data_IF_837255354118
#
_entry.id   IF_837255354118
#
_cell.length_a   1.000
_cell.length_b   1.000
_cell.length_c   1.000
_cell.angle_alpha   90.00
_cell.angle_beta   90.00
_cell.angle_gamma   90.00
#
_symmetry.space_group_name_H-M   'P 1'
#
loop_
_entity.id
_entity.type
_entity.pdbx_description
1 polymer ?
#
# COMPACT_ATOMS: atom_id res chain seq x y z
N UNK A 1 -4.47 8.59 -10.32
CA UNK A 1 -4.70 8.93 -8.60
C UNK A 1 -4.64 10.42 -8.31
N UNK A 2 -3.57 11.12 -8.17
CA UNK A 2 -3.59 12.10 -7.36
C UNK A 2 -4.18 13.69 -7.86
N UNK A 3 -4.63 13.83 -9.27
CA UNK A 3 -5.14 14.77 -10.03
C UNK A 3 -4.45 15.72 -9.13
N UNK A 4 -5.52 17.23 -9.64
CA UNK A 4 -4.62 18.83 -9.11
C UNK A 4 -4.73 18.98 -7.78
N UNK A 5 -5.81 18.25 -6.22
CA UNK A 5 -5.71 18.21 -5.33
C UNK A 5 -4.50 17.17 -5.00
N UNK A 6 -3.94 16.65 -5.44
CA UNK A 6 -3.47 15.42 -4.42
C UNK A 6 -3.73 14.60 -3.96
N UNK A 7 -3.42 13.74 -3.05
CA UNK A 7 -3.73 12.29 -2.09
C UNK A 7 -3.51 12.74 -1.04
N UNK A 8 -4.36 12.69 0.26
CA UNK A 8 -4.13 12.65 1.62
C UNK A 8 -3.25 11.35 1.56
N UNK A 9 -2.13 11.46 1.98
CA UNK A 9 -0.93 10.33 2.52
C UNK A 9 -0.70 10.54 3.66
N UNK A 10 -0.77 8.87 4.05
CA UNK A 10 -0.93 8.85 5.71
C UNK A 10 0.19 7.62 5.57
N UNK A 11 1.39 8.05 6.14
CA UNK A 11 2.29 7.38 6.50
C UNK A 11 3.08 6.40 7.76
N UNK A 12 2.61 4.78 7.75
CA UNK A 12 2.70 4.17 8.80
C UNK A 12 4.27 3.89 9.43
N UNK A 13 4.53 3.92 10.61
CA UNK A 13 6.02 3.67 10.87
C UNK A 13 5.73 2.22 11.46
N UNK A 14 7.47 1.40 10.75
CA UNK A 14 7.33 0.33 10.50
C UNK A 14 6.92 -0.37 8.94
N UNK A 15 7.29 -1.50 9.15
CA UNK A 15 7.22 -2.12 7.81
C UNK A 15 7.47 -3.65 7.73
N UNK A 16 6.52 -4.62 7.33
CA UNK A 16 6.82 -6.47 7.22
C UNK A 16 8.08 -6.66 6.43
N UNK A 17 8.23 -5.79 5.29
CA UNK A 17 9.56 -6.28 4.77
C UNK A 17 10.61 -5.41 4.86
N UNK A 18 11.51 -5.95 4.61
CA UNK A 18 13.10 -5.69 5.46
C UNK A 18 13.71 -4.59 3.97
N UNK A 19 13.67 -4.48 2.80
CA UNK A 19 13.82 -4.04 2.15
C UNK A 19 15.52 -3.09 2.55
N UNK A 20 16.85 -3.34 1.82
CA UNK A 20 18.13 -2.33 2.01
C UNK A 20 18.16 -1.24 1.24
N UNK A 21 17.10 -1.11 0.28
CA UNK A 21 17.02 0.27 -0.62
C UNK A 21 15.98 0.73 -0.46
N UNK A 22 15.28 0.53 0.96
CA UNK A 22 13.89 1.40 1.34
C UNK A 22 14.40 2.79 1.36
N UNK A 23 13.42 3.93 0.50
CA UNK A 23 13.55 5.28 0.40
C UNK A 23 12.91 5.69 1.56
N UNK A 24 11.63 5.09 2.49
CA UNK A 24 11.35 5.97 3.56
C UNK A 24 12.24 5.31 4.78
N UNK A 25 13.26 4.58 4.87
CA UNK A 25 13.88 3.98 5.75
C UNK A 25 13.77 4.26 7.01
N UNK A 26 14.30 5.25 7.41
CA UNK A 26 13.46 5.85 8.63
C UNK A 26 12.39 5.36 9.55
N UNK A 27 11.38 5.42 8.39
CA UNK A 27 10.31 5.48 9.11
C UNK A 27 9.17 3.88 8.91
N UNK A 28 10.08 3.16 7.84
CA UNK A 28 10.37 1.72 7.41
C UNK A 28 10.60 1.06 8.56
N UNK A 29 11.74 1.56 9.30
CA UNK A 29 12.54 0.88 11.07
C UNK A 29 12.07 1.24 11.99
N UNK A 30 11.00 2.07 11.89
CA UNK A 30 9.96 2.80 12.89
C UNK A 30 10.90 3.72 14.01
N UNK A 31 11.62 4.07 13.28
CA UNK A 31 13.10 4.97 13.58
C UNK A 31 11.97 6.60 14.05
N UNK A 32 11.26 6.95 13.31
CA UNK A 32 10.62 8.26 12.93
C UNK A 32 8.58 7.57 13.20
N UNK A 33 7.79 8.53 13.54
CA UNK A 33 6.39 8.53 13.65
C UNK A 33 6.14 8.89 15.04
N UNK A 34 4.96 9.25 15.10
CA UNK A 34 3.90 9.28 16.42
C UNK A 34 3.02 8.57 17.06
N UNK A 35 2.89 8.18 17.67
CA UNK A 35 1.93 7.23 18.18
C UNK A 35 0.32 7.64 18.37
N UNK A 36 -0.68 7.80 17.53
CA UNK A 36 -1.62 8.15 17.76
C UNK A 36 -2.65 6.69 18.39
N UNK A 37 -3.93 7.65 19.08
CA UNK A 37 -5.23 6.87 19.40
C UNK A 37 -5.73 6.35 17.55
N UNK A 38 -6.42 5.19 18.03
CA UNK A 38 -7.36 5.18 16.74
C UNK A 38 -8.48 6.40 16.66
N UNK A 39 -8.95 7.25 17.52
CA UNK A 39 -10.04 8.40 16.84
C UNK A 39 -9.44 9.88 16.60
N UNK A 40 -7.90 9.09 16.98
CA UNK A 40 -6.75 10.57 16.34
C UNK A 40 -6.82 9.81 14.92
N UNK A 41 -6.59 9.05 14.68
CA UNK A 41 -6.31 8.68 13.16
C UNK A 41 -7.47 8.65 12.27
N UNK A 42 -8.76 8.49 12.87
CA UNK A 42 -9.69 9.32 12.22
C UNK A 42 -9.70 10.28 12.02
N UNK A 43 -9.62 11.05 12.99
CA UNK A 43 -9.65 12.78 12.85
C UNK A 43 -8.60 13.14 11.85
N UNK A 44 -7.64 12.42 11.46
CA UNK A 44 -6.56 12.66 10.67
C UNK A 44 -7.17 12.49 9.16
N UNK A 45 -8.19 11.22 8.87
CA UNK A 45 -8.77 11.34 7.60
C UNK A 45 -9.75 12.36 7.59
N UNK A 46 -10.50 12.44 8.00
CA UNK A 46 -11.64 13.16 8.49
C UNK A 46 -10.82 14.93 7.76
N UNK A 47 -9.91 14.88 8.74
CA UNK A 47 -9.21 16.25 8.31
C UNK A 47 -8.45 16.48 6.80
N UNK A 48 -8.22 15.64 6.17
CA UNK A 48 -7.68 15.27 5.02
C UNK A 48 -8.64 15.42 4.34
N UNK A 49 -9.92 14.82 3.97
CA UNK A 49 -10.85 14.50 3.48
C UNK A 49 -11.41 16.57 3.36
N UNK A 50 -11.19 16.92 4.40
CA UNK A 50 -11.96 18.32 4.22
C UNK A 50 -10.98 18.91 3.70
N UNK A 51 -9.88 18.69 3.27
CA UNK A 51 -8.83 19.59 2.99
C UNK A 51 -9.53 19.30 0.96
N UNK A 52 -10.04 18.17 0.94
CA UNK A 52 -10.92 18.52 -0.30
C UNK A 52 -9.39 17.50 -1.65
N UNK A 53 -8.80 16.61 -0.63
CA UNK A 53 -8.13 15.87 -1.37
C UNK A 53 -8.37 14.53 -2.23
N UNK A 54 -7.63 13.93 -3.09
CA UNK A 54 -9.00 12.62 -4.21
C UNK A 54 -8.84 12.04 -3.79
N UNK A 55 -8.61 11.63 -2.39
CA UNK A 55 -8.72 9.83 -1.77
C UNK A 55 -7.87 9.83 -0.52
N UNK A 56 -7.79 8.88 0.14
CA UNK A 56 -6.82 8.62 1.53
C UNK A 56 -5.95 7.49 0.93
N UNK A 57 -4.70 8.53 0.91
CA UNK A 57 -3.66 6.92 0.63
C UNK A 57 -3.20 6.39 1.80
N UNK A 58 -3.12 5.38 1.98
CA UNK A 58 -2.91 4.59 3.18
C UNK A 58 -1.65 4.12 2.78
N UNK A 59 -0.12 4.68 3.44
CA UNK A 59 0.96 3.71 2.70
C UNK A 59 1.96 3.07 3.85
N UNK A 60 2.15 1.58 3.68
CA UNK A 60 2.61 1.07 4.60
C UNK A 60 1.79 0.05 5.87
N UNK A 61 0.61 0.58 5.87
CA UNK A 61 -0.24 0.35 6.63
C UNK A 61 -0.50 -1.64 7.66
N UNK A 62 0.02 -2.46 6.82
CA UNK A 62 0.39 -3.80 7.05
C UNK A 62 -0.24 -4.18 8.34
N UNK A 63 0.88 -3.98 9.12
CA UNK A 63 1.13 -4.08 10.60
C UNK A 63 0.01 -3.53 11.92
N UNK A 64 -0.90 -2.41 11.03
CA UNK A 64 -1.90 -1.76 11.85
C UNK A 64 -2.91 -2.16 11.10
N UNK A 65 -3.19 -2.74 10.42
CA UNK A 65 -4.80 -3.30 9.82
C UNK A 65 -5.67 -3.37 10.44
N UNK A 66 -6.17 -3.36 11.80
CA UNK A 66 -7.29 -3.47 12.85
C UNK A 66 -7.45 -2.35 13.11
N UNK A 67 -6.50 -1.35 13.44
CA UNK A 67 -6.60 0.08 13.58
C UNK A 67 -6.98 1.05 12.56
N UNK A 68 -6.58 0.53 11.58
CA UNK A 68 -6.44 1.57 10.34
C UNK A 68 -8.42 1.02 9.90
N UNK A 69 -8.74 -0.46 10.08
CA UNK A 69 -10.09 -0.70 9.74
C UNK A 69 -11.06 0.37 10.19
N UNK A 70 -10.98 0.04 12.12
CA UNK A 70 -11.85 1.14 13.19
C UNK A 70 -11.42 2.41 12.97
N UNK A 71 -10.51 3.20 12.62
CA UNK A 71 -10.42 4.67 12.30
C UNK A 71 -11.31 4.79 10.21
N UNK A 72 -11.19 3.86 10.41
CA UNK A 72 -11.87 4.24 8.46
C UNK A 72 -13.48 4.09 9.01
N UNK A 73 -13.84 2.99 9.54
CA UNK A 73 -15.44 2.91 10.61
C UNK A 73 -15.86 4.22 11.34
N UNK A 74 -14.72 4.51 11.90
CA UNK A 74 -15.36 5.99 12.60
C UNK A 74 -15.55 7.04 11.71
N UNK A 75 -14.25 7.19 10.83
CA UNK A 75 -14.09 8.65 9.86
C UNK A 75 -14.91 8.37 8.55
N UNK A 76 -15.75 7.19 7.92
CA UNK A 76 -16.54 6.66 6.92
C UNK A 76 -16.10 7.77 5.43
N UNK A 77 -14.56 8.39 5.41
CA UNK A 77 -14.66 8.56 4.19
C UNK A 77 -15.52 8.51 2.83
N UNK A 78 -15.76 9.58 2.49
CA UNK A 78 -16.56 9.75 1.16
C UNK A 78 -15.46 9.54 -0.15
N UNK A 79 -14.33 10.15 -0.03
CA UNK A 79 -13.51 9.67 -0.90
C UNK A 79 -12.91 8.12 -1.46
N UNK A 80 -12.02 8.01 -1.77
CA UNK A 80 -11.65 6.57 -2.52
C UNK A 80 -10.25 6.40 -0.97
N UNK A 81 -10.25 5.06 -0.61
CA UNK A 81 -8.96 4.79 0.46
C UNK A 81 -8.17 3.80 -0.81
N UNK A 82 -6.87 4.20 -0.26
CA UNK A 82 -6.30 3.85 -1.62
C UNK A 82 -5.12 3.02 -0.24
N UNK A 83 -4.83 1.62 -0.78
CA UNK A 83 -4.07 0.73 0.34
C UNK A 83 -2.66 0.69 -0.13
N UNK A 84 -1.85 1.78 -0.31
CA UNK A 84 -0.42 1.56 -1.05
C UNK A 84 0.35 0.44 -0.06
N UNK A 85 0.95 -0.37 -0.52
CA UNK A 85 1.78 -1.72 -0.20
C UNK A 85 2.66 -2.00 -1.04
N UNK A 86 3.88 -2.42 0.05
CA UNK A 86 4.69 -3.11 -0.51
C UNK A 86 4.06 -4.75 -1.15
N UNK A 87 3.31 -4.92 -1.66
CA UNK A 87 2.59 -6.24 -1.85
C UNK A 87 2.72 -7.82 -0.98
N UNK A 88 3.38 -7.36 0.04
CA UNK A 88 3.71 -8.35 1.33
C UNK A 88 2.58 -8.43 2.25
N UNK A 89 1.50 -9.05 1.42
CA UNK A 89 0.16 -8.97 1.87
C UNK A 89 -0.18 -10.36 2.27
N UNK A 90 -0.67 -10.57 3.45
CA UNK A 90 -1.84 -12.12 3.15
C UNK A 90 -2.69 -12.13 2.81
N UNK A 91 -3.77 -13.10 2.45
CA UNK A 91 -5.02 -12.96 1.37
C UNK A 91 -5.97 -12.50 2.42
N UNK A 92 -6.23 -13.17 3.87
CA UNK A 92 -6.49 -12.51 4.73
C UNK A 92 -7.00 -11.33 5.13
N UNK A 93 -5.38 -10.72 5.28
CA UNK A 93 -5.23 -9.34 5.26
C UNK A 93 -5.99 -8.40 4.05
N UNK A 94 -6.22 -9.25 3.08
CA UNK A 94 -6.86 -8.48 2.06
C UNK A 94 -8.12 -8.43 2.12
N UNK A 95 -8.70 -9.80 2.30
CA UNK A 95 -10.14 -9.92 2.75
C UNK A 95 -10.72 -9.00 3.65
N UNK A 96 -10.06 -8.58 4.87
CA UNK A 96 -9.96 -8.05 5.86
C UNK A 96 -10.51 -6.57 5.14
N UNK A 97 -9.50 -5.90 4.50
CA UNK A 97 -9.45 -4.60 4.00
C UNK A 97 -10.50 -4.29 3.26
N UNK A 98 -10.61 -5.01 2.20
CA UNK A 98 -11.66 -4.98 0.57
C UNK A 98 -12.80 -4.53 1.39
N UNK A 99 -13.59 -4.15 2.22
CA UNK A 99 -14.86 -3.69 2.06
C UNK A 99 -14.56 -2.30 2.30
N UNK A 100 -13.66 -1.63 2.94
CA UNK A 100 -13.36 -0.11 3.12
C UNK A 100 -12.12 0.23 1.94
N UNK A 101 -11.83 -0.52 1.00
CA UNK A 101 -10.32 0.01 0.06
C UNK A 101 -11.48 0.08 -0.56
N UNK A 102 -11.22 1.17 -2.09
CA UNK A 102 -11.71 0.92 -3.19
C UNK A 102 -10.10 1.09 -4.05
N UNK A 103 -9.12 1.12 -3.92
CA UNK A 103 -8.38 0.89 -4.85
C UNK A 103 -6.98 0.22 -3.94
N UNK A 104 -5.93 -0.53 -4.87
CA UNK A 104 -5.12 -1.03 -4.40
C UNK A 104 -4.01 -0.55 -4.89
N UNK A 105 -2.71 -0.21 -4.74
CA UNK A 105 -1.33 0.02 -4.90
C UNK A 105 -0.68 -0.67 -4.58
N UNK A 106 -0.56 -1.82 -4.82
CA UNK A 106 0.82 -2.90 -4.99
C UNK A 106 1.83 -2.71 -5.61
N UNK A 107 3.14 -3.25 -4.76
CA UNK A 107 4.41 -3.25 -5.19
C UNK A 107 4.71 -4.98 -5.73
N UNK A 108 5.13 -5.05 -7.35
CA UNK A 108 5.89 -6.08 -7.35
C UNK A 108 7.05 -6.03 -7.22
N UNK A 109 7.85 -6.08 -6.18
CA UNK A 109 9.20 -5.85 -6.10
C UNK A 109 10.31 -7.03 -6.81
N UNK A 110 10.29 -8.19 -6.15
CA UNK A 110 10.42 -9.70 -6.97
C UNK A 110 9.78 -10.56 -7.77
N UNK A 111 10.01 -11.19 -8.71
CA UNK A 111 9.43 -12.50 -9.30
C UNK A 111 10.68 -13.31 -8.54
N UNK A 112 11.83 -13.32 -8.34
CA UNK A 112 12.89 -14.21 -8.02
C UNK A 112 13.21 -14.34 -6.56
N UNK A 113 13.31 -15.65 -5.56
CA UNK A 113 13.18 -15.83 -4.40
C UNK A 113 14.39 -15.29 -3.65
N UNK A 114 15.36 -15.60 -4.66
CA UNK A 114 16.55 -15.12 -4.22
C UNK A 114 16.94 -13.78 -4.08
N UNK A 115 16.69 -13.03 -5.08
CA UNK A 115 17.05 -11.89 -5.24
C UNK A 115 16.02 -11.03 -3.96
N UNK A 116 14.53 -11.26 -3.64
CA UNK A 116 13.76 -11.36 -2.32
C UNK A 116 14.40 -11.85 -0.80
N UNK A 117 14.86 -12.63 -0.62
CA UNK A 117 15.75 -13.05 0.52
C UNK A 117 16.89 -11.79 0.30
N UNK A 118 18.03 -11.96 -0.89
CA UNK A 118 18.81 -11.47 -0.77
C UNK A 118 18.93 -9.66 -0.16
N UNK A 119 17.93 -9.00 -0.77
CA UNK A 119 17.58 -7.45 -0.68
C UNK A 119 16.52 -7.33 0.00
N UNK A 120 15.46 -8.01 0.43
CA UNK A 120 14.39 -8.00 1.83
C UNK A 120 14.23 -8.78 2.93
N UNK A 121 15.37 -9.98 2.58
CA UNK A 121 15.19 -11.29 3.83
C UNK A 121 13.75 -11.65 3.84
N UNK A 122 13.05 -11.64 2.51
CA UNK A 122 11.69 -12.82 2.45
C UNK A 122 11.80 -13.21 1.10
N UNK A 123 12.51 -14.56 1.09
CA UNK A 123 12.68 -15.67 0.30
C UNK A 123 11.09 -15.97 0.02
N UNK A 124 9.91 -15.80 0.20
CA UNK A 124 8.95 -16.19 0.37
C UNK A 124 7.99 -14.99 -0.39
N UNK A 125 8.45 -14.00 -0.62
CA UNK A 125 7.76 -12.80 -1.15
C UNK A 125 7.21 -13.00 -2.43
N UNK A 126 7.71 -13.34 -3.65
CA UNK A 126 7.02 -13.52 -4.72
C UNK A 126 5.60 -14.43 -4.75
N UNK A 127 5.31 -15.68 -3.90
CA UNK A 127 4.33 -16.52 -3.77
C UNK A 127 3.61 -15.44 -3.11
N UNK A 128 3.69 -14.77 -1.61
CA UNK A 128 3.17 -13.69 -0.90
C UNK A 128 2.49 -12.98 -2.00
N UNK A 129 3.31 -12.28 -2.63
CA UNK A 129 2.82 -11.09 -3.31
C UNK A 129 1.91 -11.12 -4.58
N UNK A 130 2.00 -12.42 -5.15
CA UNK A 130 1.23 -12.86 -5.88
C UNK A 130 -0.23 -12.87 -5.78
N UNK A 131 -0.10 -13.77 -4.70
CA UNK A 131 -1.49 -14.26 -4.32
C UNK A 131 -2.37 -13.44 -3.72
N UNK A 132 -1.44 -12.35 -3.01
CA UNK A 132 -2.26 -11.03 -2.66
C UNK A 132 -2.76 -9.88 -3.66
N UNK A 133 -1.67 -9.72 -4.65
CA UNK A 133 -2.65 -8.80 -5.66
C UNK A 133 -3.31 -9.99 -6.48
N UNK A 134 -3.70 -10.97 -6.64
CA UNK A 134 -4.90 -11.92 -7.15
C UNK A 134 -6.35 -11.59 -6.52
N UNK A 135 -5.96 -11.56 -5.10
CA UNK A 135 -6.85 -11.42 -4.37
C UNK A 135 -7.24 -9.71 -4.67
N UNK A 136 -6.64 -9.06 -4.28
CA UNK A 136 -7.02 -7.50 -4.72
C UNK A 136 -8.15 -7.61 -5.78
N UNK A 137 -7.60 -7.67 -7.20
CA UNK A 137 -8.05 -7.65 -8.17
C UNK A 137 -9.27 -8.72 -7.96
N UNK A 138 -9.51 -10.29 -7.60
CA UNK A 138 -10.51 -10.82 -7.09
C UNK A 138 -11.76 -9.17 -6.28
N UNK A 139 -11.52 -8.91 -5.09
CA UNK A 139 -12.06 -7.60 -4.99
C UNK A 139 -12.67 -6.41 -5.70
N UNK A 140 -11.61 -6.27 -6.17
CA UNK A 140 -12.13 -4.65 -6.98
C UNK A 140 -12.44 -4.58 -8.17
N UNK A 141 -12.45 -6.26 -9.02
CA UNK A 141 -12.55 -6.26 -10.45
C UNK A 141 -11.75 -5.25 -11.26
N UNK A 142 -12.39 -4.77 -12.28
CA UNK A 142 -12.13 -3.92 -13.47
C UNK A 142 -11.76 -2.51 -12.85
N UNK A 143 -11.19 -1.83 -13.65
CA UNK A 143 -11.00 -0.20 -13.36
C UNK A 143 -12.23 0.23 -13.32
N UNK A 144 -12.73 1.59 -12.25
CA UNK A 144 -13.64 2.54 -12.58
C UNK A 144 -12.80 3.85 -12.22
N UNK A 145 -13.29 4.19 -13.43
CA UNK A 145 -12.70 5.84 -13.24
C UNK A 145 -13.47 6.72 -13.33
N UNK A 146 -13.51 7.91 -12.54
CA UNK A 146 -14.79 8.87 -12.78
C UNK A 146 -14.40 10.01 -13.96
N UNK A 147 -14.95 10.88 -13.95
CA UNK A 147 -15.78 12.06 -15.75
C UNK A 147 -14.38 12.49 -15.45
N UNK A 148 -13.23 12.77 -14.53
CA UNK A 148 -11.98 13.57 -14.89
C UNK A 148 -11.18 12.53 -14.96
N UNK A 149 -10.91 11.28 -15.46
CA UNK A 149 -10.43 9.72 -15.45
C UNK A 149 -9.77 9.72 -14.32
N UNK A 150 -9.82 9.95 -13.49
CA UNK A 150 -9.30 9.73 -11.65
C UNK A 150 -9.66 8.29 -11.64
N UNK A 151 -8.96 7.45 -10.88
CA UNK A 151 -9.16 5.79 -10.36
C UNK A 151 -10.17 6.15 -8.80
N UNK A 152 -11.14 5.10 -9.61
CA UNK A 152 -12.13 5.62 -7.91
C UNK A 152 -12.31 3.93 -7.21
N UNK A 153 -12.04 2.89 -8.44
CA UNK A 153 -11.91 1.73 -7.75
C UNK A 153 -10.62 0.93 -8.87
N UNK A 154 -9.89 -0.20 -8.10
CA UNK A 154 -9.69 -0.97 -8.97
C UNK A 154 -7.77 -1.36 -7.84
N UNK A 155 -6.62 -1.79 -8.96
CA UNK A 155 -5.67 -2.46 -8.83
C UNK A 155 -4.48 -1.58 -9.69
N UNK A 156 -4.00 -0.77 -8.92
CA UNK A 156 -2.39 -0.54 -10.02
C UNK A 156 -1.50 -0.77 -9.63
N UNK A 157 -0.70 -1.39 -10.30
CA UNK A 157 0.65 -2.37 -9.32
C UNK A 157 1.55 -1.19 -9.92
N UNK A 158 2.67 -0.98 -9.15
CA UNK A 158 4.16 -0.62 -9.34
C UNK A 158 4.91 -1.79 -9.68
N UNK A 159 5.29 -2.13 -11.09
CA UNK A 159 5.97 -2.99 -11.57
C UNK A 159 7.46 -3.17 -11.62
N UNK A 160 8.23 -2.25 -10.30
CA UNK A 160 9.72 -1.95 -10.07
C UNK A 160 10.40 -3.74 -10.34
N UNK A 161 10.50 -4.21 -11.32
CA UNK A 161 11.31 -5.28 -11.77
C UNK A 161 12.68 -4.72 -11.87
N UNK A 162 13.48 -5.22 -10.29
CA UNK A 162 14.55 -5.38 -10.26
C UNK A 162 14.78 -7.04 -10.91
N UNK A 163 14.27 -7.07 -12.08
CA UNK A 163 14.86 -8.00 -13.13
C UNK A 163 16.28 -7.49 -14.04
N UNK A 164 17.29 -7.09 -13.48
CA UNK A 164 18.95 -7.39 -13.61
C UNK A 164 19.85 -8.36 -12.87
N UNK A 165 19.85 -9.41 -13.09
CA UNK A 165 21.32 -9.84 -13.30
C UNK A 165 21.50 -10.41 -14.28
N UNK A 166 21.33 -9.83 -15.60
CA UNK A 166 22.18 -10.40 -16.54
C UNK A 166 23.84 -10.09 -16.90
N UNK A 167 24.53 -10.55 -16.29
CA UNK A 167 25.74 -10.90 -16.20
C UNK A 167 25.96 -9.56 -17.23
N UNK A 168 26.90 -8.73 -17.26
CA UNK A 168 28.06 -7.58 -18.07
C UNK A 168 28.89 -8.61 -17.37
N UNK A 169 29.64 -9.56 -18.42
CA UNK A 169 30.91 -9.82 -18.52
C UNK A 169 31.67 -8.46 -18.26
N UNK A 170 32.86 -8.22 -17.84
CA UNK A 170 33.53 -7.05 -17.91
C UNK A 170 34.98 -8.12 -18.29
N UNK A 171 35.09 -8.00 -19.83
CA UNK A 171 36.69 -8.26 -20.38
C UNK A 171 37.12 -6.56 -20.19
#
# INVERSE_FOLDING_TARGET
>A
ISGERGSGAVFFAGCPLGCVYCQNYALSRGRIGETVSVERLAAIFAGLEAKGVHNLNLVTGTQFTPEIREALTIAKPKIPVVWNTSGYETVDTVDTLAPQVSVFLPDLKYTDPALAARYSRAPDYPAAAKSAIKRMVEHTGAFELDENGLLRRGVLGDFALLALDHGVGHH
#
